data_IF_396280417565
#
_entry.id   IF_396280417565
#
_cell.length_a   1.000
_cell.length_b   1.000
_cell.length_c   1.000
_cell.angle_alpha   90.00
_cell.angle_beta   90.00
_cell.angle_gamma   90.00
#
_symmetry.space_group_name_H-M   'P 1'
#
loop_
_entity.id
_entity.type
_entity.pdbx_description
1 polymer ?
#
# COMPACT_ATOMS: atom_id res chain seq x y z
N UNK A 1 1.47 -40.45 -9.14
CA UNK A 1 0.77 -40.02 -8.43
C UNK A 1 2.75 -39.23 -7.49
N UNK A 2 2.82 -38.03 -8.18
CA UNK A 2 3.67 -37.65 -7.59
C UNK A 2 3.61 -36.35 -6.76
N UNK A 3 3.42 -36.38 -5.48
CA UNK A 3 3.64 -35.34 -4.33
C UNK A 3 4.17 -33.94 -4.92
N UNK A 4 3.44 -33.28 -4.99
CA UNK A 4 3.91 -31.90 -5.30
C UNK A 4 4.39 -31.21 -3.74
N UNK A 5 5.41 -31.37 -3.63
CA UNK A 5 5.66 -30.30 -2.20
C UNK A 5 5.24 -28.65 -2.18
N UNK A 6 4.81 -28.18 -2.20
CA UNK A 6 4.39 -26.60 -1.83
C UNK A 6 5.06 -26.14 -0.31
N UNK A 7 6.64 -25.42 -1.08
CA UNK A 7 7.04 -24.70 -0.06
C UNK A 7 6.19 -23.38 0.20
N UNK A 8 5.98 -23.12 1.12
CA UNK A 8 5.05 -22.20 1.76
C UNK A 8 6.20 -21.11 2.03
N UNK A 9 6.58 -20.40 1.52
CA UNK A 9 7.80 -19.34 1.58
C UNK A 9 7.27 -18.13 3.15
N UNK A 10 7.59 -17.70 3.98
CA UNK A 10 6.81 -16.60 4.72
C UNK A 10 6.85 -15.37 4.08
N UNK A 11 5.92 -14.54 4.44
CA UNK A 11 5.33 -13.31 3.49
C UNK A 11 6.16 -11.96 4.85
N UNK A 12 7.08 -12.24 4.43
CA UNK A 12 8.40 -11.18 4.55
C UNK A 12 9.92 -11.73 4.78
N UNK A 13 10.10 -11.53 3.67
CA UNK A 13 11.09 -12.16 2.85
C UNK A 13 11.62 -11.57 0.87
N UNK A 14 12.01 -11.06 0.30
CA UNK A 14 13.59 -10.95 0.14
C UNK A 14 14.07 -9.55 0.53
N UNK A 15 15.44 -9.19 0.86
CA UNK A 15 16.17 -8.12 -0.01
C UNK A 15 16.05 -7.78 -0.91
N UNK A 16 16.07 -6.90 -1.71
CA UNK A 16 16.98 -6.34 -3.00
C UNK A 16 18.24 -5.60 -2.45
N UNK A 17 18.72 -6.82 -3.24
CA UNK A 17 20.26 -6.83 -3.66
C UNK A 17 19.96 -5.22 -4.50
N UNK A 18 20.22 -4.06 -4.11
CA UNK A 18 20.76 -2.74 -5.30
C UNK A 18 22.30 -2.94 -5.29
N UNK A 19 22.26 -3.60 -6.49
CA UNK A 19 23.78 -3.19 -7.38
C UNK A 19 24.44 -1.56 -6.79
N UNK A 20 25.40 -1.80 -6.51
CA UNK A 20 26.22 -1.08 -6.00
C UNK A 20 26.89 0.13 -7.76
N UNK A 21 26.37 1.01 -8.27
CA UNK A 21 26.49 1.93 -9.23
C UNK A 21 27.42 2.55 -8.19
N UNK A 22 28.32 2.97 -8.94
CA UNK A 22 29.78 3.75 -8.27
C UNK A 22 28.87 5.42 -8.06
N UNK A 23 28.76 5.54 -6.47
CA UNK A 23 28.71 7.26 -6.05
C UNK A 23 30.32 7.74 -5.09
N UNK A 24 30.62 8.70 -5.43
CA UNK A 24 31.61 8.77 -4.80
C UNK A 24 31.59 9.86 -3.49
N UNK A 25 32.09 9.38 -2.83
CA UNK A 25 32.71 9.80 -0.92
C UNK A 25 31.48 10.17 -0.85
N UNK A 26 30.19 10.45 -0.99
CA UNK A 26 29.51 11.06 0.07
C UNK A 26 28.69 10.59 0.74
N UNK A 27 28.84 8.80 0.46
CA UNK A 27 27.27 8.04 0.22
C UNK A 27 27.00 7.53 1.71
N UNK A 28 27.56 7.35 2.96
CA UNK A 28 27.33 6.92 3.93
C UNK A 28 26.59 8.48 4.62
N UNK A 29 26.63 9.43 4.63
CA UNK A 29 26.25 10.43 5.34
C UNK A 29 24.75 10.39 4.65
N UNK A 30 24.61 10.39 3.00
CA UNK A 30 23.80 10.57 2.50
C UNK A 30 22.76 9.29 2.93
N UNK A 31 23.14 7.79 2.62
CA UNK A 31 22.51 7.15 3.28
C UNK A 31 21.88 7.42 4.73
N UNK A 32 22.33 7.25 5.41
CA UNK A 32 22.23 8.29 7.41
C UNK A 32 21.02 8.76 7.07
N UNK A 33 20.93 10.14 6.15
CA UNK A 33 19.83 11.04 5.77
C UNK A 33 18.76 10.70 5.18
N UNK A 34 18.84 9.62 4.75
CA UNK A 34 17.95 8.83 4.00
C UNK A 34 17.13 7.85 4.83
N UNK A 35 17.83 7.17 5.98
CA UNK A 35 17.40 6.17 6.29
C UNK A 35 16.24 6.74 7.68
N UNK A 36 16.70 8.31 7.93
CA UNK A 36 16.45 8.61 9.46
C UNK A 36 15.10 9.13 8.31
N UNK A 37 15.18 9.79 7.12
CA UNK A 37 13.65 10.51 6.47
C UNK A 37 13.09 9.25 6.03
N UNK A 38 13.18 7.86 6.11
CA UNK A 38 12.56 6.87 5.46
C UNK A 38 11.98 6.21 6.78
N UNK A 39 12.68 6.22 8.15
CA UNK A 39 11.98 5.76 9.48
C UNK A 39 10.72 6.83 9.87
N UNK A 40 10.46 8.20 9.63
CA UNK A 40 9.83 8.86 9.40
C UNK A 40 7.97 8.42 8.79
N UNK A 41 8.67 8.30 7.80
CA UNK A 41 7.27 7.48 7.24
C UNK A 41 6.83 8.72 6.58
N UNK A 42 5.67 8.57 6.46
CA UNK A 42 4.33 9.74 5.92
C UNK A 42 3.89 10.72 6.95
N UNK A 43 4.55 10.68 7.87
CA UNK A 43 4.81 12.25 9.21
C UNK A 43 5.70 13.11 8.54
N UNK A 44 6.27 13.11 7.41
CA UNK A 44 7.84 13.74 7.59
C UNK A 44 8.34 13.88 8.70
N UNK A 45 9.54 14.89 8.55
CA UNK A 45 11.03 14.82 9.67
C UNK A 45 11.35 16.49 9.49
N UNK A 46 11.23 17.24 10.36
CA UNK A 46 11.93 18.60 10.54
C UNK A 46 13.75 18.54 10.18
N UNK A 47 13.98 19.25 9.10
CA UNK A 47 15.13 19.71 8.91
C UNK A 47 16.07 19.20 10.50
N UNK A 48 15.35 20.34 11.57
CA UNK A 48 16.41 20.25 12.93
C UNK A 48 16.43 19.25 13.61
N UNK A 49 15.45 18.40 13.31
CA UNK A 49 14.89 16.91 13.82
C UNK A 49 16.17 15.57 13.40
N UNK A 50 16.41 15.69 11.65
CA UNK A 50 17.26 15.16 11.00
C UNK A 50 19.08 15.89 11.55
N UNK A 51 18.96 17.18 11.83
CA UNK A 51 20.38 17.23 11.76
C UNK A 51 21.03 16.96 13.49
N UNK A 52 19.66 16.87 14.55
CA UNK A 52 20.47 16.18 15.74
C UNK A 52 20.41 15.01 15.50
N UNK A 53 19.71 13.81 14.75
CA UNK A 53 20.01 12.13 14.28
C UNK A 53 21.12 11.92 13.76
N UNK A 54 21.45 12.71 12.97
CA UNK A 54 22.59 12.60 12.28
C UNK A 54 23.92 12.85 12.68
N UNK A 55 23.96 13.94 13.43
CA UNK A 55 25.02 15.07 13.67
C UNK A 55 25.40 15.50 12.68
N UNK A 56 25.36 15.95 11.54
CA UNK A 56 25.76 16.27 10.75
C UNK A 56 25.37 17.84 10.57
N UNK A 57 26.41 18.64 10.22
CA UNK A 57 26.19 20.18 10.17
C UNK A 57 24.77 20.32 9.05
N UNK A 58 24.21 21.44 9.07
CA UNK A 58 23.00 21.88 8.26
C UNK A 58 23.32 22.31 7.46
N UNK A 59 24.88 22.53 6.52
CA UNK A 59 25.38 23.30 5.28
C UNK A 59 25.37 21.74 4.51
N UNK A 60 26.24 20.64 5.56
CA UNK A 60 26.08 19.28 4.83
C UNK A 60 24.53 18.42 4.47
N UNK A 61 23.91 18.86 5.20
CA UNK A 61 22.68 18.29 5.33
C UNK A 61 21.43 18.78 4.09
N UNK A 62 21.50 19.75 3.69
CA UNK A 62 21.20 21.16 2.69
C UNK A 62 21.97 20.08 1.32
N UNK A 63 22.99 20.35 1.37
CA UNK A 63 24.15 19.44 0.21
C UNK A 63 23.32 18.34 -0.03
N UNK A 64 22.84 17.46 0.72
CA UNK A 64 22.60 15.66 0.50
C UNK A 64 21.19 16.37 0.36
N UNK A 65 20.17 17.26 0.77
CA UNK A 65 18.89 17.21 0.37
C UNK A 65 18.92 17.76 -0.82
N UNK A 66 19.46 18.70 -1.70
CA UNK A 66 19.65 19.68 -2.79
C UNK A 66 20.25 18.30 -3.81
N UNK A 67 21.07 17.62 -3.56
CA UNK A 67 21.84 16.14 -4.30
C UNK A 67 20.09 14.98 -4.42
N UNK A 68 19.74 14.59 -3.66
CA UNK A 68 18.31 13.90 -3.66
C UNK A 68 17.34 14.46 -4.57
N UNK A 69 16.74 15.64 -4.55
CA UNK A 69 16.40 16.40 -5.33
C UNK A 69 16.38 16.17 -6.19
N UNK A 70 18.08 16.55 -6.97
CA UNK A 70 18.17 16.46 -7.83
C UNK A 70 18.56 14.99 -8.75
N UNK A 71 18.81 14.20 -7.78
CA UNK A 71 18.26 12.60 -8.32
C UNK A 71 17.00 11.96 -8.11
N UNK A 72 16.36 12.78 -7.32
CA UNK A 72 14.50 12.21 -7.56
C UNK A 72 14.33 12.74 -9.18
N UNK A 73 14.43 14.43 -9.61
CA UNK A 73 14.56 14.97 -10.65
C UNK A 73 14.68 14.38 -11.67
N UNK A 74 16.10 13.52 -11.65
CA UNK A 74 16.80 12.79 -12.58
C UNK A 74 16.16 11.86 -12.76
N UNK A 75 15.54 10.61 -11.86
CA UNK A 75 14.76 9.75 -12.02
C UNK A 75 13.33 9.75 -12.29
N UNK A 76 12.55 10.75 -12.07
CA UNK A 76 11.44 11.32 -12.54
C UNK A 76 11.65 12.18 -13.82
N UNK A 77 11.71 11.11 -14.34
CA UNK A 77 11.69 11.47 -16.21
C UNK A 77 9.72 11.69 -16.40
N UNK A 78 8.87 11.23 -16.05
CA UNK A 78 8.16 11.79 -15.97
C UNK A 78 7.20 12.65 -15.43
N UNK A 79 6.14 13.20 -16.24
CA UNK A 79 5.63 14.52 -15.03
C UNK A 79 4.94 13.53 -14.05
N UNK A 80 3.80 14.05 -12.83
CA UNK A 80 3.34 13.09 -11.76
C UNK A 80 2.13 12.64 -12.83
N UNK A 81 1.18 13.24 -13.72
CA UNK A 81 0.05 13.03 -14.26
C UNK A 81 0.35 11.73 -15.08
N UNK A 82 1.79 11.19 -15.78
CA UNK A 82 2.02 10.16 -16.36
C UNK A 82 2.20 9.17 -15.11
N UNK A 83 3.08 9.54 -14.21
CA UNK A 83 3.36 8.20 -12.95
C UNK A 83 1.53 7.84 -12.76
N UNK A 84 0.58 8.73 -12.62
CA UNK A 84 -0.39 8.44 -12.05
C UNK A 84 -1.28 7.67 -13.15
N UNK A 85 -0.85 7.82 -14.42
CA UNK A 85 -1.85 6.87 -15.54
C UNK A 85 -1.07 5.85 -15.80
N UNK A 86 0.20 5.53 -15.40
CA UNK A 86 0.53 4.40 -15.63
C UNK A 86 0.56 3.26 -14.55
N UNK A 87 -0.27 3.77 -13.76
CA UNK A 87 -0.53 2.70 -12.46
C UNK A 87 -2.31 1.78 -12.80
N UNK A 88 -2.47 2.63 -14.33
CA UNK A 88 -4.01 2.05 -14.29
C UNK A 88 -3.97 0.73 -15.27
N UNK A 89 -4.84 0.03 -15.25
CA UNK A 89 -4.64 -1.12 -16.08
C UNK A 89 -6.27 -1.24 -16.82
N UNK A 90 -6.38 -1.53 -17.78
CA UNK A 90 -7.36 -1.80 -18.03
C UNK A 90 -8.60 -2.71 -17.80
N UNK A 91 -9.65 -3.47 -17.86
CA UNK A 91 -10.66 -4.61 -17.87
C UNK A 91 -10.09 -5.81 -18.34
N UNK A 92 -9.70 -5.16 -19.87
CA UNK A 92 -9.27 -6.31 -20.82
C UNK A 92 -7.88 -6.88 -20.61
N UNK A 93 -7.14 -5.77 -20.21
CA UNK A 93 -5.17 -6.34 -19.06
C UNK A 93 -5.58 -7.51 -18.17
N UNK A 94 -6.95 -6.83 -17.32
CA UNK A 94 -6.21 -7.71 -16.22
C UNK A 94 -7.02 -8.82 -16.35
N UNK A 95 -8.01 -9.20 -17.75
CA UNK A 95 -8.71 -10.29 -17.22
C UNK A 95 -7.61 -11.16 -18.15
N UNK A 96 -6.96 -10.42 -19.62
CA UNK A 96 -5.82 -11.25 -19.87
C UNK A 96 -5.11 -11.89 -19.23
N UNK A 97 -4.60 -11.22 -18.53
CA UNK A 97 -3.53 -11.87 -17.50
C UNK A 97 -3.89 -13.03 -16.48
N UNK A 98 -5.13 -12.91 -15.82
CA UNK A 98 -5.31 -13.95 -15.15
C UNK A 98 -6.01 -15.44 -15.63
N UNK A 99 -6.45 -14.99 -17.15
CA UNK A 99 -6.80 -16.17 -17.75
C UNK A 99 -4.90 -17.05 -18.06
N UNK A 100 -4.16 -16.16 -17.97
CA UNK A 100 -2.55 -16.36 -18.73
C UNK A 100 -2.48 -17.15 -17.40
N UNK A 101 -2.89 -17.14 -16.31
CA UNK A 101 -1.82 -17.61 -15.51
C UNK A 101 -2.69 -19.39 -15.01
N UNK A 102 -3.71 -19.76 -15.56
CA UNK A 102 -4.60 -21.05 -16.17
C UNK A 102 -4.64 -21.52 -14.63
N UNK A 103 -5.13 -20.63 -13.68
CA UNK A 103 -5.44 -21.53 -12.16
C UNK A 103 -6.99 -21.60 -12.55
N UNK A 104 -8.30 -20.99 -13.19
CA UNK A 104 -9.21 -21.63 -13.32
C UNK A 104 -9.20 -22.77 -14.93
N UNK A 105 -9.73 -23.92 -14.19
CA UNK A 105 -10.73 -24.72 -15.34
C UNK A 105 -11.36 -24.34 -16.22
N UNK A 106 -12.14 -23.22 -15.61
CA UNK A 106 -13.57 -22.37 -16.27
C UNK A 106 -13.06 -21.39 -17.10
N UNK A 107 -13.34 -21.57 -18.08
CA UNK A 107 -13.12 -19.85 -18.70
C UNK A 107 -14.02 -19.14 -18.49
N UNK A 108 -13.18 -17.90 -17.93
CA UNK A 108 -13.64 -16.69 -17.31
C UNK A 108 -13.69 -15.76 -18.02
N UNK A 109 -14.84 -14.93 -18.40
CA UNK A 109 -16.18 -13.85 -19.07
C UNK A 109 -15.02 -13.09 -18.44
N UNK A 110 -14.90 -12.21 -19.19
CA UNK A 110 -14.91 -10.49 -19.24
C UNK A 110 -15.63 -10.12 -18.45
N UNK A 111 -16.86 -9.88 -18.19
CA UNK A 111 -17.94 -9.72 -17.86
C UNK A 111 -17.73 -10.07 -16.41
N UNK A 112 -17.17 -11.32 -15.66
CA UNK A 112 -16.86 -12.22 -14.65
C UNK A 112 -15.75 -11.67 -13.76
N UNK A 113 -14.78 -10.95 -14.97
CA UNK A 113 -13.75 -10.41 -14.34
C UNK A 113 -14.15 -8.65 -13.74
N UNK A 114 -15.33 -8.00 -14.63
CA UNK A 114 -15.44 -6.82 -13.91
C UNK A 114 -16.43 -7.26 -12.85
N UNK A 115 -16.97 -7.89 -12.55
CA UNK A 115 -17.96 -8.39 -11.05
C UNK A 115 -16.50 -8.81 -10.53
N UNK A 116 -15.78 -9.34 -10.18
CA UNK A 116 -14.20 -9.72 -9.61
C UNK A 116 -13.93 -7.83 -9.13
N UNK A 117 -13.54 -7.42 -10.19
CA UNK A 117 -13.05 -5.88 -9.98
C UNK A 117 -14.09 -4.85 -9.37
N UNK A 118 -15.13 -5.30 -9.17
CA UNK A 118 -15.99 -3.90 -8.58
C UNK A 118 -16.11 -4.90 -6.43
N UNK A 119 -15.48 -5.87 -6.28
CA UNK A 119 -16.02 -6.46 -5.18
C UNK A 119 -14.47 -6.00 -4.25
N UNK A 120 -13.34 -5.70 -5.66
CA UNK A 120 -12.22 -4.92 -4.43
C UNK A 120 -12.11 -3.52 -5.11
N UNK A 121 -13.44 -2.58 -5.42
CA UNK A 121 -13.93 -1.18 -5.30
C UNK A 121 -14.29 -1.12 -3.44
N UNK A 122 -15.60 -2.44 -3.64
CA UNK A 122 -16.26 -2.43 -2.20
C UNK A 122 -15.25 -2.92 -0.83
N UNK A 123 -13.89 -3.44 -1.30
CA UNK A 123 -13.01 -3.71 -0.30
C UNK A 123 -12.53 -1.96 -0.09
N UNK A 124 -12.60 -0.96 -1.27
CA UNK A 124 -11.58 0.23 -0.84
C UNK A 124 -10.25 -0.26 -1.57
N UNK A 125 -9.78 -1.03 -1.97
CA UNK A 125 -8.05 -1.43 -2.29
C UNK A 125 -8.21 -0.75 -3.85
N UNK A 126 -9.24 -0.86 -5.11
CA UNK A 126 -9.24 -0.62 -5.70
C UNK A 126 -10.27 0.86 -6.19
N UNK A 127 -9.52 1.77 -7.18
CA UNK A 127 -10.36 2.65 -8.08
C UNK A 127 -10.51 2.64 -8.90
N UNK A 128 -11.59 2.77 -9.53
CA UNK A 128 -12.20 3.06 -11.07
C UNK A 128 -12.22 4.33 -12.02
N UNK A 129 -11.88 4.54 -12.81
CA UNK A 129 -12.14 5.72 -13.45
C UNK A 129 -12.18 5.41 -15.40
N UNK A 130 -13.69 6.12 -15.96
CA UNK A 130 -13.74 5.90 -17.09
C UNK A 130 -13.19 6.97 -18.03
N UNK A 131 -12.78 6.52 -19.01
CA UNK A 131 -12.10 7.18 -20.23
C UNK A 131 -12.99 7.32 -21.03
N UNK A 132 -12.73 8.24 -22.25
CA UNK A 132 -13.34 8.32 -23.56
C UNK A 132 -12.35 6.95 -24.17
N UNK A 133 -12.90 6.36 -24.90
CA UNK A 133 -12.23 5.37 -26.27
C UNK A 133 -12.37 5.73 -27.48
N UNK A 134 -11.27 5.62 -27.90
CA UNK A 134 -11.28 5.95 -29.70
C UNK A 134 -12.46 4.57 -30.06
N UNK A 135 -12.90 4.63 -31.44
CA UNK A 135 -13.81 3.35 -31.61
C UNK A 135 -12.70 2.42 -32.08
N UNK A 136 -13.03 1.02 -32.08
CA UNK A 136 -11.89 0.06 -31.88
C UNK A 136 -10.79 -0.47 -30.81
N UNK A 137 -11.02 0.27 -29.82
CA UNK A 137 -10.16 -0.46 -29.12
C UNK A 137 -10.62 -1.17 -28.18
N UNK A 138 -10.00 -2.39 -27.71
CA UNK A 138 -10.74 -3.54 -27.08
C UNK A 138 -10.57 -3.51 -25.47
N UNK A 139 -12.21 -3.61 -25.29
CA UNK A 139 -12.25 -3.51 -23.83
C UNK A 139 -13.15 -2.37 -23.68
N UNK A 140 -13.34 -1.11 -25.04
CA UNK A 140 -14.70 -0.54 -24.97
C UNK A 140 -15.42 -0.79 -25.04
N UNK A 141 -16.33 -0.54 -24.12
CA UNK A 141 -18.18 -0.15 -24.36
C UNK A 141 -18.80 1.32 -24.54
N UNK A 142 -19.32 1.29 -25.83
CA UNK A 142 -20.12 2.45 -25.85
C UNK A 142 -19.42 3.46 -26.24
N UNK A 143 -17.95 3.18 -26.69
CA UNK A 143 -17.09 4.37 -27.14
C UNK A 143 -16.52 4.93 -25.62
N UNK A 144 -16.73 4.08 -24.85
CA UNK A 144 -16.01 4.28 -22.66
C UNK A 144 -14.94 3.27 -22.76
N UNK A 145 -14.04 3.34 -21.67
CA UNK A 145 -12.57 2.05 -21.81
C UNK A 145 -13.00 2.38 -19.77
N UNK A 146 -12.91 1.67 -18.89
CA UNK A 146 -12.68 1.71 -17.67
C UNK A 146 -11.31 0.91 -17.41
N UNK A 147 -10.79 2.17 -16.53
CA UNK A 147 -9.48 1.99 -15.98
C UNK A 147 -9.33 1.76 -14.34
N UNK A 148 -8.60 0.76 -13.91
CA UNK A 148 -8.43 0.18 -12.45
C UNK A 148 -7.22 0.39 -12.43
N UNK A 149 -6.89 0.98 -11.21
CA UNK A 149 -5.82 1.02 -9.95
C UNK A 149 -6.00 0.98 -8.65
N UNK A 150 -4.89 -0.02 -8.14
CA UNK A 150 -4.94 -0.01 -6.65
C UNK A 150 -4.78 0.91 -5.66
N UNK A 151 -5.32 1.58 -4.58
CA UNK A 151 -5.25 2.27 -3.67
C UNK A 151 -4.75 1.83 -2.27
N UNK A 152 -4.30 2.60 -1.77
CA UNK A 152 -3.84 2.13 -0.30
C UNK A 152 -5.43 3.08 0.31
N UNK A 153 -5.41 2.23 1.84
CA UNK A 153 -6.66 2.94 2.36
C UNK A 153 -6.22 4.24 3.20
N UNK A 154 -7.33 5.51 3.38
CA UNK A 154 -6.79 6.82 3.17
C UNK A 154 -6.58 7.02 4.50
N UNK A 155 -6.65 6.15 5.76
CA UNK A 155 -6.54 5.80 7.26
C UNK A 155 -6.18 4.77 7.84
N UNK A 156 -5.39 4.41 8.12
CA UNK A 156 -5.17 3.04 9.14
C UNK A 156 -6.50 2.72 10.03
N UNK A 157 -7.16 1.69 10.49
CA UNK A 157 -8.18 1.34 11.27
C UNK A 157 -7.95 2.30 13.20
N UNK A 158 -8.96 2.47 13.51
CA UNK A 158 -9.02 3.87 14.77
C UNK A 158 -8.67 3.04 15.56
N UNK A 159 -8.33 4.18 16.83
CA UNK A 159 -8.23 3.09 17.79
C UNK A 159 -9.41 2.72 18.59
N UNK A 160 -10.60 3.15 18.22
CA UNK A 160 -11.62 2.32 18.40
C UNK A 160 -12.28 1.06 18.41
N UNK A 161 -11.54 0.69 17.47
CA UNK A 161 -11.12 -0.83 16.64
C UNK A 161 -10.47 -1.35 17.51
N UNK A 162 -9.13 -0.70 18.13
CA UNK A 162 -8.07 -1.49 18.91
C UNK A 162 -8.69 -1.64 20.34
N UNK A 163 -9.60 -1.31 20.98
CA UNK A 163 -10.13 -1.77 22.54
C UNK A 163 -11.41 -2.36 22.27
N UNK A 164 -11.47 -3.62 23.05
CA UNK A 164 -12.97 -4.91 22.85
C UNK A 164 -14.09 -3.97 23.14
N UNK A 165 -13.96 -2.69 23.74
CA UNK A 165 -15.25 -1.56 23.48
C UNK A 165 -15.68 -1.60 22.31
N UNK A 166 -15.06 -1.22 21.22
CA UNK A 166 -15.29 -0.97 20.02
C UNK A 166 -16.33 -2.02 18.88
N UNK A 167 -16.13 -3.12 19.56
CA UNK A 167 -16.57 -4.48 18.68
C UNK A 167 -17.57 -5.13 19.96
N UNK A 168 -17.81 -4.66 21.16
CA UNK A 168 -18.52 -5.35 22.02
C UNK A 168 -20.22 -5.27 21.35
N UNK A 169 -20.81 -6.71 21.44
CA UNK A 169 -21.67 -6.69 20.95
C UNK A 169 -22.73 -6.57 21.91
N UNK A 170 -22.41 -6.35 23.31
CA UNK A 170 -23.74 -6.31 24.21
C UNK A 170 -22.85 -4.95 24.89
N UNK A 171 -22.49 -3.61 23.97
CA UNK A 171 -21.83 -2.58 24.48
C UNK A 171 -23.20 -1.73 25.59
N UNK A 172 -24.53 -1.69 25.06
CA UNK A 172 -25.84 -0.78 25.11
C UNK A 172 -26.05 -1.19 26.54
N UNK A 173 -25.93 -2.63 27.36
CA UNK A 173 -25.80 -3.47 28.61
C UNK A 173 -24.98 -3.18 29.53
N UNK A 174 -23.93 -2.53 29.35
CA UNK A 174 -22.51 -2.60 30.00
C UNK A 174 -22.68 -1.23 31.24
N UNK A 175 -22.61 -1.50 32.04
CA UNK A 175 -22.68 -0.27 33.41
C UNK A 175 -22.26 -0.33 34.55
N UNK A 176 -21.70 0.36 35.46
CA UNK A 176 -21.41 0.34 36.64
C UNK A 176 -22.62 -0.43 37.57
N UNK A 177 -21.87 -1.61 38.33
CA UNK A 177 -22.56 -1.96 39.40
C UNK A 177 -23.82 -3.37 38.91
N UNK A 178 -23.69 -3.18 37.17
CA UNK A 178 -24.63 -4.29 36.69
C UNK A 178 -24.24 -6.03 36.66
N UNK A 179 -24.90 -6.37 35.97
CA UNK A 179 -24.81 -8.21 35.54
C UNK A 179 -23.69 -8.09 34.55
N UNK A 180 -23.53 -7.08 33.55
CA UNK A 180 -22.51 -6.82 32.54
C UNK A 180 -22.06 -5.98 32.85
N UNK A 181 -20.78 -5.60 33.46
CA UNK A 181 -19.83 -4.70 33.97
C UNK A 181 -18.70 -4.52 33.66
N UNK A 182 -17.95 -3.59 33.34
CA UNK A 182 -16.31 -3.45 33.05
C UNK A 182 -15.32 -3.55 33.92
N UNK A 183 -15.89 -4.17 35.42
CA UNK A 183 -15.28 -4.69 36.31
C UNK A 183 -14.79 -6.29 36.23
N UNK A 184 -16.26 -6.93 35.52
CA UNK A 184 -16.36 -8.26 35.48
C UNK A 184 -16.48 -8.49 33.76
N UNK A 185 -15.90 -7.77 32.90
CA UNK A 185 -15.90 -8.24 31.38
C UNK A 185 -14.98 -9.13 31.13
N UNK A 186 -15.67 -10.10 30.26
CA UNK A 186 -14.57 -11.26 29.96
C UNK A 186 -14.32 -10.77 28.77
N UNK A 187 -14.85 -10.27 28.20
CA UNK A 187 -13.84 -9.58 26.72
C UNK A 187 -12.45 -8.82 27.14
N UNK A 188 -12.91 -8.34 27.88
CA UNK A 188 -11.69 -7.27 28.54
C UNK A 188 -10.23 -7.87 29.24
N UNK A 189 -11.06 -9.13 29.53
CA UNK A 189 -9.82 -9.88 30.80
C UNK A 189 -9.34 -10.91 29.63
N UNK A 190 -9.70 -11.31 28.36
CA UNK A 190 -9.07 -12.21 27.46
C UNK A 190 -8.62 -10.98 26.76
N UNK A 191 -8.86 -10.09 26.53
CA UNK A 191 -7.62 -8.99 25.77
C UNK A 191 -6.32 -8.94 26.51
N UNK A 192 -6.45 -8.31 27.35
CA UNK A 192 -5.96 -8.06 28.24
C UNK A 192 -4.73 -9.38 28.89
N UNK A 193 -4.73 -10.73 28.36
CA UNK A 193 -4.35 -11.69 29.05
C UNK A 193 -3.05 -12.27 28.07
N UNK A 194 -3.22 -11.50 26.69
CA UNK A 194 -2.30 -11.78 25.53
C UNK A 194 -1.28 -10.50 25.50
#
# INVERSE_FOLDING_TARGET
MAEVKVKLQPPDADPVEIENSKMKGSDNQEKLVYQIIEDAGNKGIWSRDIRYKSNLPLTEINKIFKNLEAETARESKQNPMIQRNSSFASSHEVWKYICELGISKVELSMEDIETILNTLIYDGKVEMTIIAAKEGTVGSVDGHMKLYRAVNPIIPPTGLVRAPCGLCPVFDDCHEGGEISPSNCIYMTEWLEF
#
